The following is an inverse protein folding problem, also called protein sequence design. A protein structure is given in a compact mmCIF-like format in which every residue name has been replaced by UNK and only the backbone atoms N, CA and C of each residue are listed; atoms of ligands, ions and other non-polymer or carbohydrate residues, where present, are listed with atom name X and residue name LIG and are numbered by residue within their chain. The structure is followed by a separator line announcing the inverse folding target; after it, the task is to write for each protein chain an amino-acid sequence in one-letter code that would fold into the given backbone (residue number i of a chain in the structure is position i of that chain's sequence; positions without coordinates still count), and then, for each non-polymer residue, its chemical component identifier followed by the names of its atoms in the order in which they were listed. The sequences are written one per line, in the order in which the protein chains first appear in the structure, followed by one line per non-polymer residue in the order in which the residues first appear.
data_IF_770189331925
#
_entry.id   IF_770189331925
#
_cell.length_a   1.000
_cell.length_b   1.000
_cell.length_c   1.000
_cell.angle_alpha   90.00
_cell.angle_beta   90.00
_cell.angle_gamma   90.00
#
_symmetry.space_group_name_H-M   'P 1'
#
loop_
_entity.id
_entity.type
_entity.pdbx_description
1 polymer ?
#
# COMPACT_ATOMS: atom_id res chain seq x y z
N UNK A 1 -4.19 8.07 35.66
CA UNK A 1 -3.07 7.20 36.15
C UNK A 1 -2.90 5.94 35.62
N UNK A 2 -2.37 5.45 34.62
CA UNK A 2 -2.68 4.01 34.13
C UNK A 2 -1.26 3.23 35.00
N UNK A 3 -1.68 2.14 35.56
CA UNK A 3 -1.12 1.58 36.37
C UNK A 3 0.38 0.99 35.81
N UNK A 4 0.71 0.68 34.46
CA UNK A 4 1.46 0.61 34.22
C UNK A 4 1.95 1.76 33.26
N UNK A 5 3.03 2.56 34.27
CA UNK A 5 4.12 3.85 33.72
C UNK A 5 5.07 3.49 32.68
N UNK A 6 4.39 2.12 31.40
CA UNK A 6 5.09 2.25 30.35
C UNK A 6 4.56 2.35 28.97
N UNK A 7 4.39 2.80 28.16
CA UNK A 7 4.20 3.11 26.59
C UNK A 7 4.85 1.62 26.02
N UNK A 8 6.07 1.30 26.34
CA UNK A 8 6.84 0.28 25.50
C UNK A 8 6.19 -0.38 25.36
N UNK A 9 5.80 -1.40 26.33
CA UNK A 9 5.14 -2.74 26.20
C UNK A 9 3.87 -2.79 24.87
N UNK A 10 3.55 -1.45 24.72
CA UNK A 10 2.33 -1.17 23.38
C UNK A 10 2.82 -1.17 22.18
N UNK A 11 3.90 -0.50 22.12
CA UNK A 11 4.74 -0.44 21.59
C UNK A 11 5.66 -1.49 21.03
N UNK A 12 5.80 -2.78 21.46
CA UNK A 12 6.22 -3.43 21.15
C UNK A 12 5.42 -4.74 20.84
N UNK A 13 4.00 -4.56 21.64
CA UNK A 13 2.64 -5.28 20.59
C UNK A 13 2.75 -5.38 19.48
N UNK A 14 2.27 -3.87 19.51
CA UNK A 14 2.06 -3.26 18.16
C UNK A 14 3.18 -3.46 16.76
N UNK A 15 4.37 -3.33 17.28
CA UNK A 15 5.48 -3.85 16.84
C UNK A 15 5.44 -5.27 16.28
N UNK A 16 5.36 -6.37 17.16
CA UNK A 16 5.19 -7.71 17.05
C UNK A 16 4.08 -8.21 15.96
N UNK A 17 3.05 -7.38 16.03
CA UNK A 17 1.08 -7.37 15.10
C UNK A 17 1.88 -6.73 13.91
N UNK A 18 2.56 -5.60 13.87
CA UNK A 18 3.08 -5.12 12.27
C UNK A 18 3.81 -6.28 11.91
N UNK A 19 4.71 -6.59 12.21
CA UNK A 19 5.78 -7.14 11.82
C UNK A 19 5.62 -8.88 11.87
N UNK A 20 4.34 -9.54 12.32
CA UNK A 20 4.25 -10.99 12.10
C UNK A 20 2.64 -10.60 11.03
N UNK A 21 2.35 -9.83 10.49
CA UNK A 21 1.57 -9.07 9.44
C UNK A 21 2.12 -8.92 8.37
N UNK A 22 2.98 -8.38 8.44
CA UNK A 22 4.18 -8.37 7.35
C UNK A 22 4.69 -9.63 6.59
N UNK A 23 5.21 -9.98 7.48
CA UNK A 23 6.04 -11.59 7.91
C UNK A 23 4.92 -12.45 6.48
N UNK A 24 3.70 -12.35 7.28
CA UNK A 24 2.53 -13.48 6.87
C UNK A 24 2.48 -12.89 5.46
N UNK A 25 2.00 -11.80 5.34
CA UNK A 25 1.64 -10.84 3.77
C UNK A 25 2.90 -11.58 2.70
N UNK A 26 3.88 -11.11 3.26
CA UNK A 26 4.74 -11.90 2.05
C UNK A 26 5.33 -13.23 1.81
N UNK A 27 3.99 -14.25 3.00
CA UNK A 27 4.06 -15.31 2.24
C UNK A 27 2.71 -16.12 1.28
N UNK A 28 2.37 -14.94 1.08
CA UNK A 28 0.94 -14.98 0.22
C UNK A 28 1.32 -15.51 -1.06
N UNK A 29 0.92 -16.77 -1.59
CA UNK A 29 0.66 -17.10 -2.91
C UNK A 29 -1.02 -17.17 -3.72
N UNK A 30 -0.44 -17.44 -5.07
CA UNK A 30 -2.12 -17.01 -5.78
C UNK A 30 -2.88 -17.90 -5.85
N UNK A 31 -2.75 -19.09 -4.83
CA UNK A 31 -4.05 -19.73 -4.50
C UNK A 31 -4.40 -19.91 -2.96
N UNK A 32 -3.75 -18.42 -2.37
CA UNK A 32 -4.85 -18.23 -0.77
C UNK A 32 -5.59 -17.65 -0.93
N UNK A 33 -6.24 -17.88 0.19
CA UNK A 33 -8.04 -18.33 0.29
C UNK A 33 -7.88 -16.30 0.61
N UNK A 34 -8.83 -15.88 0.24
CA UNK A 34 -9.03 -14.38 0.14
C UNK A 34 -9.42 -13.99 1.95
N UNK A 35 -9.57 -15.16 2.74
CA UNK A 35 -9.88 -15.07 4.40
C UNK A 35 -8.83 -14.53 5.00
N UNK A 36 -7.90 -15.34 4.10
CA UNK A 36 -6.35 -14.94 4.90
C UNK A 36 -5.65 -13.78 4.60
N UNK A 37 -5.81 -13.22 3.41
CA UNK A 37 -5.20 -11.96 2.89
C UNK A 37 -6.13 -10.98 3.62
N UNK A 38 -7.15 -10.96 4.07
CA UNK A 38 -7.84 -9.99 4.84
C UNK A 38 -7.75 -10.17 6.31
N UNK A 39 -7.55 -11.25 6.69
CA UNK A 39 -7.01 -11.38 8.30
C UNK A 39 -5.86 -11.08 8.72
N UNK A 40 -4.63 -11.54 7.73
CA UNK A 40 -3.17 -10.64 7.96
C UNK A 40 -2.88 -9.38 7.62
N UNK A 41 -4.12 -8.35 6.57
CA UNK A 41 -4.21 -7.10 6.76
C UNK A 41 -4.83 -6.38 7.58
N UNK A 42 -5.74 -7.39 8.75
CA UNK A 42 -6.33 -6.80 10.08
C UNK A 42 -4.84 -6.90 10.81
N UNK A 43 -4.57 -7.71 10.59
CA UNK A 43 -2.77 -7.81 11.72
C UNK A 43 -2.07 -6.77 11.18
N UNK A 44 -1.51 -6.33 10.08
CA UNK A 44 -1.33 -5.41 9.53
C UNK A 44 -1.71 -3.83 10.45
N UNK A 45 -3.05 -3.79 9.88
CA UNK A 45 -3.89 -2.30 10.20
C UNK A 45 -4.02 -2.56 11.64
N UNK A 46 -4.13 -3.27 12.81
CA UNK A 46 -4.11 -3.58 14.40
C UNK A 46 -2.87 -2.83 14.29
N UNK A 47 -1.80 -3.45 13.78
CA UNK A 47 -0.33 -2.77 14.78
C UNK A 47 -0.07 -1.52 14.39
N UNK A 48 -0.34 -1.42 12.69
CA UNK A 48 0.03 0.28 12.77
C UNK A 48 -0.95 1.14 13.17
N UNK A 49 -2.24 1.19 13.62
CA UNK A 49 -3.48 1.96 14.22
C UNK A 49 -2.55 2.12 15.71
N UNK A 50 -2.72 0.57 16.47
CA UNK A 50 -1.99 1.33 17.20
C UNK A 50 -0.73 1.89 17.50
N UNK A 51 -0.21 1.82 16.97
CA UNK A 51 1.25 2.75 16.76
C UNK A 51 0.73 4.25 16.96
N UNK A 52 0.17 4.26 15.49
CA UNK A 52 -0.32 5.82 15.38
C UNK A 52 -1.05 6.19 16.01
N UNK A 53 -1.68 5.62 16.80
CA UNK A 53 -2.81 6.71 17.75
C UNK A 53 -1.92 6.39 19.22
N UNK A 54 -1.15 5.46 19.69
CA UNK A 54 0.00 5.84 20.83
C UNK A 54 1.07 7.00 20.56
N UNK A 55 1.23 7.41 19.12
CA UNK A 55 2.39 7.90 18.95
C UNK A 55 1.92 9.48 18.96
N UNK A 56 0.46 10.08 18.68
CA UNK A 56 -0.24 11.05 19.43
C UNK A 56 -0.29 11.33 20.85
N UNK A 57 -0.82 10.55 21.98
CA UNK A 57 -0.74 10.25 22.96
C UNK A 57 0.81 10.88 23.59
N UNK A 58 1.55 9.95 23.50
CA UNK A 58 3.28 10.10 23.69
C UNK A 58 3.64 11.51 23.16
N UNK A 59 3.46 11.88 22.11
CA UNK A 59 4.09 13.54 21.81
C UNK A 59 3.47 14.54 22.52
N UNK A 60 2.01 14.43 22.66
CA UNK A 60 1.55 15.19 23.68
C UNK A 60 2.58 15.57 25.33
N UNK A 61 2.70 14.30 25.31
CA UNK A 61 3.22 13.88 27.32
C UNK A 61 5.00 14.39 27.12
N UNK A 62 5.11 14.18 25.95
CA UNK A 62 6.87 14.51 25.66
C UNK A 62 7.19 15.87 25.21
N UNK A 63 6.29 16.54 24.52
CA UNK A 63 6.21 18.37 24.21
C UNK A 63 5.10 18.71 24.57
N UNK A 64 5.02 19.08 25.94
CA UNK A 64 3.81 19.16 26.13
C UNK A 64 3.85 21.43 25.83
N UNK A 65 4.60 21.72 25.46
CA UNK A 65 4.96 23.41 25.43
C UNK A 65 4.34 23.42 24.22
N UNK A 66 4.80 22.12 23.06
CA UNK A 66 4.85 21.93 21.52
C UNK A 66 3.66 21.48 21.01
N UNK A 67 2.83 20.77 21.58
CA UNK A 67 1.84 19.44 21.63
C UNK A 67 1.30 19.30 20.19
N UNK A 68 0.36 21.05 19.86
CA UNK A 68 -0.17 21.48 18.45
C UNK A 68 0.76 21.16 17.22
N UNK A 69 2.32 21.44 17.62
CA UNK A 69 3.32 21.66 16.20
C UNK A 69 3.60 19.95 16.57
N UNK A 70 3.86 19.09 17.56
CA UNK A 70 4.02 17.69 17.38
C UNK A 70 2.96 17.05 16.88
N UNK A 71 1.28 17.24 17.11
CA UNK A 71 0.25 16.37 16.38
C UNK A 71 0.05 17.09 14.99
N UNK A 72 0.47 17.75 14.90
CA UNK A 72 0.62 18.93 13.29
C UNK A 72 1.60 17.70 12.30
N UNK A 73 2.88 17.59 12.89
CA UNK A 73 4.18 16.94 12.02
C UNK A 73 3.49 15.30 12.04
N UNK A 74 2.84 14.78 13.09
CA UNK A 74 2.54 13.16 13.26
C UNK A 74 1.46 13.29 12.12
N UNK A 75 0.33 14.33 12.08
CA UNK A 75 -0.87 14.00 10.90
C UNK A 75 -0.23 14.38 9.88
N UNK A 76 0.63 15.18 9.29
CA UNK A 76 1.62 15.37 8.01
C UNK A 76 2.22 14.20 7.88
N UNK A 77 2.85 13.30 8.61
CA UNK A 77 3.37 12.14 7.90
C UNK A 77 2.10 10.81 8.22
N UNK A 78 1.15 10.90 8.78
CA UNK A 78 -0.07 9.83 8.73
C UNK A 78 -0.61 9.96 7.29
N UNK A 79 -0.71 11.70 6.74
CA UNK A 79 -1.14 11.56 5.47
C UNK A 79 -0.96 11.49 4.09
N UNK A 80 0.66 11.88 4.75
CA UNK A 80 1.65 12.44 3.58
C UNK A 80 2.19 10.90 3.63
N UNK A 81 2.78 10.10 4.08
CA UNK A 81 3.14 8.68 3.92
C UNK A 81 2.56 7.58 2.65
N UNK A 82 1.50 7.83 3.19
CA UNK A 82 0.47 6.37 2.30
C UNK A 82 1.17 7.13 1.22
N UNK A 83 0.85 8.90 0.99
CA UNK A 83 0.02 9.44 -0.58
C UNK A 83 1.48 9.53 -1.15
N UNK A 84 2.99 9.45 -0.71
CA UNK A 84 4.26 9.56 -1.35
C UNK A 84 4.61 7.93 -1.81
N UNK A 85 3.95 6.59 -1.04
CA UNK A 85 3.75 5.53 -1.23
C UNK A 85 2.96 4.97 -1.97
N UNK A 86 2.45 6.15 -2.26
CA UNK A 86 0.84 5.27 -3.59
C UNK A 86 1.49 6.26 -4.92
N UNK A 87 2.17 7.32 -4.60
CA UNK A 87 2.95 7.81 -5.53
C UNK A 87 3.75 7.50 -6.38
N UNK A 88 4.80 6.90 -5.69
CA UNK A 88 5.73 6.21 -6.14
C UNK A 88 5.08 4.28 -6.40
N UNK A 89 4.88 3.91 -5.98
CA UNK A 89 3.97 2.65 -6.33
C UNK A 89 3.20 2.57 -8.01
N UNK A 90 2.11 3.71 -8.00
CA UNK A 90 1.88 4.06 -8.94
C UNK A 90 2.25 4.52 -10.02
N UNK A 91 3.54 5.17 -9.87
CA UNK A 91 4.86 5.32 -11.11
C UNK A 91 5.59 4.04 -11.46
N UNK A 92 5.77 3.55 -10.51
CA UNK A 92 6.29 1.95 -10.89
C UNK A 92 5.05 1.01 -11.85
N UNK A 93 4.45 1.28 -11.30
CA UNK A 93 3.36 0.15 -11.78
C UNK A 93 2.64 0.75 -13.09
N UNK A 94 2.68 2.16 -13.36
CA UNK A 94 2.54 2.65 -14.80
C UNK A 94 3.85 2.23 -15.91
N UNK A 95 5.05 2.91 -15.01
CA UNK A 95 6.71 2.36 -16.18
C UNK A 95 6.19 0.67 -16.30
N UNK A 96 6.24 0.21 -15.32
CA UNK A 96 6.29 -1.62 -15.55
C UNK A 96 4.95 -2.10 -16.59
N UNK A 97 3.88 -1.65 -16.62
CA UNK A 97 2.39 -2.31 -17.46
C UNK A 97 3.31 -1.28 -18.42
N UNK A 98 3.51 0.34 -19.09
CA UNK A 98 3.71 0.20 -20.19
C UNK A 98 4.88 -0.27 -20.85
N UNK A 99 5.76 -1.03 -20.19
CA UNK A 99 6.49 -1.40 -20.94
C UNK A 99 6.43 -3.11 -21.25
N UNK A 100 5.79 -4.04 -20.30
CA UNK A 100 4.75 -5.18 -20.69
C UNK A 100 3.88 -4.66 -21.94
N UNK A 101 3.22 -3.92 -22.39
CA UNK A 101 2.28 -4.03 -23.05
C UNK A 101 2.71 -3.14 -24.03
N UNK A 102 3.91 -2.82 -24.33
CA UNK A 102 4.18 -2.26 -25.63
C UNK A 102 4.71 -3.48 -27.19
N UNK A 103 5.02 -4.51 -26.12
CA UNK A 103 4.91 -5.81 -27.56
C UNK A 103 3.67 -6.36 -27.80
N UNK A 104 2.73 -5.78 -26.53
CA UNK A 104 1.48 -6.33 -27.37
C UNK A 104 0.60 -5.49 -28.20
N UNK A 105 0.65 -4.44 -27.86
CA UNK A 105 0.29 -3.60 -28.75
C UNK A 105 1.77 -2.54 -29.62
N UNK A 106 1.58 -3.06 -30.45
CA UNK A 106 3.02 -2.56 -31.51
C UNK A 106 2.37 -1.92 -32.11
N UNK A 107 2.21 -0.27 -31.87
CA UNK A 107 2.01 0.82 -33.05
C UNK A 107 1.43 2.18 -32.35
N UNK A 108 1.06 1.76 -30.83
CA UNK A 108 0.26 2.24 -30.16
C UNK A 108 1.27 3.39 -28.96
N UNK A 109 0.69 4.98 -29.06
CA UNK A 109 1.56 5.54 -28.37
C UNK A 109 1.16 5.87 -26.90
N UNK A 110 2.65 5.91 -25.80
CA UNK A 110 2.43 5.77 -24.72
C UNK A 110 1.15 6.49 -23.84
N UNK A 111 0.73 7.74 -24.49
CA UNK A 111 -0.81 8.17 -23.94
C UNK A 111 -1.45 7.36 -23.73
N UNK A 112 -1.86 6.66 -25.47
CA UNK A 112 -3.15 5.56 -25.56
C UNK A 112 -2.83 4.16 -24.63
N UNK A 113 -1.88 3.85 -23.96
CA UNK A 113 -1.17 2.83 -23.28
C UNK A 113 -1.86 3.09 -22.05
N UNK A 114 -1.30 3.99 -21.38
CA UNK A 114 -1.59 4.99 -20.22
C UNK A 114 -3.22 4.63 -20.09
N UNK A 115 -3.83 5.53 -21.02
CA UNK A 115 -5.37 5.27 -21.34
C UNK A 115 -5.91 3.77 -21.11
N UNK A 116 -5.63 2.78 -21.92
CA UNK A 116 -5.48 1.52 -22.02
C UNK A 116 -5.20 0.57 -20.47
N UNK A 117 -4.37 0.82 -19.69
CA UNK A 117 -4.17 0.94 -18.57
C UNK A 117 -5.08 1.43 -17.23
N UNK A 118 -5.69 2.68 -17.80
CA UNK A 118 -6.75 2.91 -16.94
C UNK A 118 -8.24 2.23 -16.97
N UNK A 119 -7.92 1.28 -18.16
CA UNK A 119 -9.39 0.74 -18.25
C UNK A 119 -10.25 1.16 -19.48
N UNK A 120 -9.31 2.49 -19.67
CA UNK A 120 -10.34 3.15 -21.54
C UNK A 120 -9.78 2.75 -22.47
N UNK A 121 -10.42 2.63 -23.66
CA UNK A 121 -9.97 2.20 -24.78
C UNK A 121 -9.69 0.92 -25.26
N UNK A 122 -9.75 0.15 -24.26
CA UNK A 122 -9.54 -1.71 -24.80
C UNK A 122 -10.66 -2.09 -25.37
N UNK A 123 -11.96 -1.61 -25.42
CA UNK A 123 -13.09 -1.73 -26.57
C UNK A 123 -12.75 -1.97 -27.45
N UNK A 124 -11.65 -1.40 -28.08
CA UNK A 124 -11.56 -1.22 -29.61
C UNK A 124 -10.36 -2.33 -30.43
N UNK A 125 -9.67 -3.44 -29.26
CA UNK A 125 -9.08 -3.78 -30.00
C UNK A 125 -9.89 -5.78 -29.97
N UNK A 126 -9.31 -6.24 -30.76
CA UNK A 126 -10.14 -7.81 -31.04
C UNK A 126 -10.02 -8.71 -29.42
N UNK A 127 -11.12 -9.71 -29.00
CA UNK A 127 -11.07 -9.96 -28.04
C UNK A 127 -8.90 -10.84 -27.41
N UNK A 128 -8.99 -11.08 -28.55
CA UNK A 128 -7.18 -11.73 -28.26
C UNK A 128 -6.51 -11.16 -27.64
N UNK A 129 -6.58 -9.47 -27.88
CA UNK A 129 -5.39 -8.39 -27.28
C UNK A 129 -6.07 -8.16 -25.88
N UNK A 130 -7.52 -7.84 -26.11
CA UNK A 130 -8.03 -7.33 -24.83
C UNK A 130 -7.88 -8.68 -23.44
N UNK A 131 -7.81 -10.03 -23.90
CA UNK A 131 -7.19 -11.01 -22.88
C UNK A 131 -5.62 -10.96 -22.56
N UNK A 132 -4.93 -10.54 -23.49
CA UNK A 132 -3.63 -10.44 -23.42
C UNK A 132 -3.29 -9.20 -22.38
N UNK A 133 -3.82 -8.23 -23.19
CA UNK A 133 -3.49 -6.57 -22.20
C UNK A 133 -4.22 -6.68 -20.88
N UNK A 134 -5.20 -7.66 -20.36
CA UNK A 134 -5.63 -7.83 -19.04
C UNK A 134 -4.68 -8.91 -18.47
N UNK A 135 -4.33 -9.75 -19.39
CA UNK A 135 -3.04 -10.94 -18.21
C UNK A 135 -1.74 -10.28 -18.10
N UNK A 136 -1.31 -9.17 -18.79
CA UNK A 136 -0.05 -8.31 -18.64
C UNK A 136 -0.88 -6.96 -17.59
N UNK A 137 -1.70 -6.47 -17.36
CA UNK A 137 -1.68 -5.36 -16.27
C UNK A 137 -2.44 -6.39 -15.12
N UNK A 138 -2.92 -7.68 -15.02
CA UNK A 138 -3.08 -7.82 -13.58
C UNK A 138 -1.47 -8.66 -13.18
N UNK A 139 -0.35 -9.29 -14.37
CA UNK A 139 0.82 -10.15 -13.99
C UNK A 139 1.74 -8.37 -13.69
N UNK A 140 1.57 -7.30 -14.20
CA UNK A 140 2.40 -6.45 -13.24
C UNK A 140 1.79 -5.50 -11.92
N UNK A 141 0.39 -5.49 -12.07
CA UNK A 141 -0.29 -5.30 -10.84
C UNK A 141 0.42 -6.10 -9.41
N UNK A 142 0.62 -7.19 -9.38
CA UNK A 142 1.31 -8.18 -8.89
C UNK A 142 2.71 -7.81 -8.35
N UNK A 143 3.44 -7.61 -9.24
CA UNK A 143 4.31 -6.89 -9.21
C UNK A 143 4.81 -5.51 -8.31
N UNK A 144 4.14 -5.05 -8.34
CA UNK A 144 3.50 -3.66 -7.53
C UNK A 144 2.88 -3.75 -6.38
N UNK A 145 2.61 -4.79 -5.95
CA UNK A 145 2.32 -4.96 -4.57
C UNK A 145 3.42 -5.61 -3.86
N UNK A 146 4.22 -5.72 -3.95
CA UNK A 146 5.86 -6.20 -3.57
C UNK A 146 6.49 -5.18 -2.40
#
# INVERSE_FOLDING_TARGET
MSYFGYYNPWYYFAGATTLAGCALLYTIDVDTSLAKVYGYSFLVGLGSGATIQSSFSVAQVKVPELAGAAVGILTNAQMGGPAFALAIANSVFLNKATTGLQPVLPGESIASIHSIISGEGLGRFPESVQRAAQAVIVAHLRETFI
#
